data_IF_913134657996
#
_entry.id   IF_913134657996
#
_cell.length_a   1.000
_cell.length_b   1.000
_cell.length_c   1.000
_cell.angle_alpha   90.00
_cell.angle_beta   90.00
_cell.angle_gamma   90.00
#
_symmetry.space_group_name_H-M   'P 1'
#
loop_
_entity.id
_entity.type
_entity.pdbx_description
1 polymer ?
#
# COMPACT_ATOMS: atom_id res chain seq x y z
N UNK A 1 -4.64 -8.33 28.78
CA UNK A 1 -3.67 -6.83 28.79
C UNK A 1 -2.68 -6.68 27.24
N UNK A 2 -2.05 -7.77 27.35
CA UNK A 2 -0.93 -8.00 26.63
C UNK A 2 -1.50 -8.41 25.36
N UNK A 3 -2.28 -9.50 24.77
CA UNK A 3 -2.83 -9.77 23.55
C UNK A 3 -3.55 -8.47 23.18
N UNK A 4 -4.52 -7.70 23.48
CA UNK A 4 -4.90 -6.40 23.23
C UNK A 4 -3.81 -5.40 22.81
N UNK A 5 -3.35 -4.78 23.09
CA UNK A 5 -1.65 -4.26 22.84
C UNK A 5 -1.13 -4.82 21.32
N UNK A 6 -1.03 -6.04 21.40
CA UNK A 6 -0.51 -6.60 20.27
C UNK A 6 -1.37 -6.73 19.14
N UNK A 7 -2.70 -6.83 18.96
CA UNK A 7 -3.69 -6.34 18.68
C UNK A 7 -3.52 -4.73 17.43
N UNK A 8 -3.80 -4.02 18.84
CA UNK A 8 -3.85 -2.71 18.39
C UNK A 8 -2.20 -1.85 17.74
N UNK A 9 -1.26 -2.62 18.04
CA UNK A 9 -0.47 -2.67 17.55
C UNK A 9 -0.13 -2.89 16.04
N UNK A 10 -0.61 -4.04 15.83
CA UNK A 10 -0.85 -4.88 14.72
C UNK A 10 -1.68 -3.87 13.63
N UNK A 11 -2.95 -3.25 14.17
CA UNK A 11 -3.72 -2.97 13.61
C UNK A 11 -2.92 -0.94 12.94
N UNK A 12 -2.14 -0.62 14.01
CA UNK A 12 -1.97 0.70 13.60
C UNK A 12 -0.11 0.68 12.13
N UNK A 13 0.10 -0.84 12.44
CA UNK A 13 1.06 -0.77 11.09
C UNK A 13 0.38 -1.09 10.01
N UNK A 14 -0.79 -2.04 9.83
CA UNK A 14 -1.69 -2.42 8.96
C UNK A 14 -1.67 -1.33 8.01
N UNK A 15 -2.72 -0.50 8.90
CA UNK A 15 -3.63 1.20 8.35
C UNK A 15 -1.99 2.03 8.19
N UNK A 16 -1.30 2.27 8.84
CA UNK A 16 -0.02 2.92 8.33
C UNK A 16 0.75 2.37 7.04
N UNK A 17 1.24 1.22 6.92
CA UNK A 17 1.03 0.45 5.73
C UNK A 17 0.28 0.55 4.33
N UNK A 18 -0.88 0.21 4.69
CA UNK A 18 -2.34 0.85 3.23
C UNK A 18 -2.15 2.18 2.79
N UNK A 19 -2.20 3.70 4.01
CA UNK A 19 -1.58 4.63 3.74
C UNK A 19 -0.54 5.25 2.71
N UNK A 20 0.58 4.39 3.50
CA UNK A 20 2.09 4.43 2.55
C UNK A 20 1.74 3.66 0.96
N UNK A 21 0.98 2.71 0.66
CA UNK A 21 0.58 2.66 -0.36
C UNK A 21 -0.28 3.18 -1.59
N UNK A 22 -1.40 3.90 -0.48
CA UNK A 22 -2.38 5.03 -1.08
C UNK A 22 -1.36 6.48 -1.77
N UNK A 23 -0.68 6.79 -0.70
CA UNK A 23 0.77 7.84 -1.00
C UNK A 23 1.41 7.55 -2.04
N UNK A 24 2.28 6.20 -2.26
CA UNK A 24 2.81 6.34 -3.60
C UNK A 24 2.25 6.05 -4.82
N UNK A 25 0.89 5.39 -5.11
CA UNK A 25 0.12 5.88 -5.98
C UNK A 25 -0.26 7.09 -6.30
N UNK A 26 -0.58 7.73 -5.51
CA UNK A 26 -0.41 9.52 -6.00
C UNK A 26 0.44 9.68 -6.19
N UNK A 27 1.78 9.75 -5.71
CA UNK A 27 2.97 10.01 -6.37
C UNK A 27 3.73 9.55 -7.80
N UNK A 28 2.86 8.34 -7.99
CA UNK A 28 3.02 7.78 -9.29
C UNK A 28 2.27 8.55 -10.60
N UNK A 29 1.10 8.82 -10.28
CA UNK A 29 0.25 9.35 -11.06
C UNK A 29 1.17 11.06 -11.18
N UNK A 30 1.11 11.62 -10.07
CA UNK A 30 1.84 12.93 -10.44
C UNK A 30 2.96 13.00 -11.11
N UNK A 31 3.95 11.86 -11.24
CA UNK A 31 5.19 11.86 -11.67
C UNK A 31 5.15 11.14 -13.31
N UNK A 32 3.92 10.44 -13.69
CA UNK A 32 3.76 9.71 -14.60
C UNK A 32 2.87 10.85 -16.34
N UNK A 33 2.50 12.54 -15.06
CA UNK A 33 2.24 13.20 -16.31
C UNK A 33 3.47 14.21 -16.20
N UNK A 34 5.05 13.89 -15.75
CA UNK A 34 6.12 15.17 -16.19
C UNK A 34 6.97 13.97 -16.66
N UNK A 35 6.83 12.65 -16.57
CA UNK A 35 8.29 11.98 -17.30
C UNK A 35 7.17 11.89 -19.39
N UNK A 36 8.41 12.04 -19.88
CA UNK A 36 7.88 11.64 -20.97
C UNK A 36 9.51 10.38 -21.72
N UNK A 37 10.33 9.99 -21.06
CA UNK A 37 10.65 8.83 -21.09
C UNK A 37 9.50 7.08 -20.81
N UNK A 38 9.99 6.80 -21.72
CA UNK A 38 9.14 5.38 -22.07
C UNK A 38 8.71 4.22 -21.20
N UNK A 39 10.38 4.24 -21.06
CA UNK A 39 10.79 3.07 -19.95
C UNK A 39 10.96 3.40 -18.20
N UNK A 40 10.53 4.95 -18.10
CA UNK A 40 10.17 5.52 -16.78
C UNK A 40 8.75 5.42 -16.74
N UNK A 41 7.79 5.33 -17.77
CA UNK A 41 6.63 5.52 -17.78
C UNK A 41 6.18 3.70 -17.16
N UNK A 42 6.68 2.87 -18.28
CA UNK A 42 6.55 1.31 -17.49
C UNK A 42 6.65 1.40 -16.43
N UNK A 43 8.31 1.62 -16.10
CA UNK A 43 8.37 1.03 -14.54
C UNK A 43 7.71 1.89 -13.40
N UNK A 44 6.92 3.00 -13.74
CA UNK A 44 6.08 3.44 -12.92
C UNK A 44 4.73 2.65 -13.10
N UNK A 45 4.11 1.87 -14.27
CA UNK A 45 3.06 1.17 -14.48
C UNK A 45 3.35 -0.09 -13.64
N UNK A 46 4.32 -0.55 -13.45
CA UNK A 46 4.55 -1.60 -12.95
C UNK A 46 4.62 -1.31 -11.15
N UNK A 47 4.84 -0.53 -10.83
CA UNK A 47 5.49 -0.21 -9.61
C UNK A 47 3.51 0.33 -9.02
N UNK A 48 2.63 0.81 -10.19
CA UNK A 48 1.06 0.93 -9.41
C UNK A 48 0.53 -0.28 -9.48
N UNK A 49 1.00 -1.17 -10.17
CA UNK A 49 0.54 -2.78 -10.14
C UNK A 49 0.68 -3.30 -8.94
N UNK A 50 2.25 -3.15 -8.63
CA UNK A 50 2.86 -4.01 -7.52
C UNK A 50 1.67 -3.51 -6.17
N UNK A 51 1.81 -2.04 -6.26
CA UNK A 51 1.26 -1.25 -5.02
C UNK A 51 -0.19 -1.99 -4.58
N UNK A 52 -0.60 -1.80 -5.68
CA UNK A 52 -2.88 -2.69 -5.99
C UNK A 52 -1.98 -4.17 -5.12
N UNK A 53 -1.46 -4.94 -5.41
CA UNK A 53 -1.24 -6.12 -5.03
C UNK A 53 -0.91 -6.30 -3.50
N UNK A 54 -0.02 -5.30 -2.76
CA UNK A 54 0.07 -5.20 -1.99
C UNK A 54 -1.26 -4.56 -0.71
N UNK A 55 -1.83 -3.63 -1.48
CA UNK A 55 -3.33 -2.73 -0.87
C UNK A 55 -4.01 -4.55 -0.61
N UNK A 56 -4.41 -5.42 -1.79
CA UNK A 56 -5.10 -6.45 -1.70
C UNK A 56 -4.51 -7.14 -0.85
N UNK A 57 -3.56 -8.03 -0.69
CA UNK A 57 -2.49 -8.47 0.36
C UNK A 57 -3.06 -8.12 1.43
N UNK A 58 -2.94 -7.21 2.12
CA UNK A 58 -2.95 -6.26 3.41
C UNK A 58 -4.25 -6.28 4.11
N UNK A 59 -5.14 -6.28 3.09
CA UNK A 59 -6.49 -6.18 3.47
C UNK A 59 -7.31 -7.32 3.61
N UNK A 60 -6.09 -8.21 2.81
CA UNK A 60 -6.46 -9.64 3.03
C UNK A 60 -6.24 -10.50 4.54
N UNK A 61 -4.86 -9.74 4.51
CA UNK A 61 -4.32 -10.34 5.64
C UNK A 61 -5.04 -9.46 7.08
N UNK A 62 -5.47 -8.49 7.05
CA UNK A 62 -6.24 -7.99 8.12
C UNK A 62 -7.53 -8.51 8.48
N UNK A 63 -8.54 -9.11 7.44
CA UNK A 63 -9.20 -9.22 7.24
C UNK A 63 -9.49 -10.93 8.12
N UNK A 64 -7.90 -11.64 8.13
CA UNK A 64 -7.91 -13.44 8.41
C UNK A 64 -7.61 -12.85 9.83
N UNK A 65 -7.14 -12.11 10.15
CA UNK A 65 -7.03 -11.52 11.84
C UNK A 65 -7.39 -11.07 12.28
N UNK A 66 -8.48 -10.35 11.79
CA UNK A 66 -10.39 -9.92 12.79
C UNK A 66 -9.63 -7.98 12.61
N UNK A 67 -8.91 -7.69 12.45
CA UNK A 67 -8.60 -6.15 12.37
C UNK A 67 -9.75 -5.32 11.87
N UNK A 68 -10.58 -5.80 10.78
CA UNK A 68 -11.38 -4.97 10.05
C UNK A 68 -12.96 -5.56 10.24
#
# INVERSE_FOLDING_TARGET
>A
MFKLYQEDMLSFYFNRSLGLEEVLMKKYDFFKKMIKDPILEDMINDFKKNSKEHIKELNDKMKRLGIQ
#
